data_IF_951245323817
#
_entry.id   IF_951245323817
#
_cell.length_a   1.000
_cell.length_b   1.000
_cell.length_c   1.000
_cell.angle_alpha   90.00
_cell.angle_beta   90.00
_cell.angle_gamma   90.00
#
_symmetry.space_group_name_H-M   'P 1'
#
loop_
_entity.id
_entity.type
_entity.pdbx_description
1 polymer ?
#
# COMPACT_ATOMS: atom_id res chain seq x y z
N UNK A 1 9.66 -5.59 10.08
CA UNK A 1 9.05 -5.50 8.49
C UNK A 1 7.67 -4.88 7.93
N UNK A 2 7.04 -4.71 8.82
CA UNK A 2 5.49 -4.63 9.07
C UNK A 2 4.59 -3.41 7.83
N UNK A 3 4.93 -2.35 8.43
CA UNK A 3 4.52 -1.38 7.48
C UNK A 3 5.13 -1.18 5.81
N UNK A 4 6.53 -1.59 5.57
CA UNK A 4 7.31 -1.66 4.42
C UNK A 4 6.32 -2.75 3.27
N UNK A 5 6.78 -3.55 4.18
CA UNK A 5 5.83 -5.58 3.51
C UNK A 5 4.56 -4.66 2.84
N UNK A 6 3.63 -4.14 3.69
CA UNK A 6 2.04 -3.59 3.69
C UNK A 6 1.96 -2.05 2.41
N UNK A 7 2.72 -1.63 2.58
CA UNK A 7 2.92 -0.17 1.16
C UNK A 7 3.60 -0.86 0.27
N UNK A 8 4.43 -2.21 0.24
CA UNK A 8 4.64 -2.34 -1.01
C UNK A 8 3.93 -3.95 -1.26
N UNK A 9 2.99 -4.45 -1.11
CA UNK A 9 2.03 -4.92 -0.99
C UNK A 9 0.55 -4.32 -2.33
N UNK A 10 0.26 -2.83 -1.15
CA UNK A 10 0.01 -1.92 -2.39
C UNK A 10 -0.06 -1.68 -3.18
N UNK A 11 1.19 -1.26 -3.47
CA UNK A 11 1.40 -0.55 -4.80
C UNK A 11 1.76 -1.88 -6.11
N UNK A 12 2.08 -3.29 -5.59
CA UNK A 12 1.96 -4.03 -6.56
C UNK A 12 0.47 -4.52 -7.08
N UNK A 13 0.06 -4.84 -5.66
CA UNK A 13 -1.47 -4.99 -5.45
C UNK A 13 -2.08 -4.18 -7.01
N UNK A 14 -2.16 -3.01 -6.51
CA UNK A 14 -3.25 -1.62 -7.41
C UNK A 14 -2.38 -2.18 -9.14
N UNK A 15 -0.93 -1.52 -8.74
CA UNK A 15 -0.30 -2.15 -10.15
C UNK A 15 -1.16 -3.43 -10.99
N UNK A 16 -0.94 -4.37 -10.28
CA UNK A 16 -1.49 -5.83 -11.25
C UNK A 16 -3.15 -5.54 -11.41
N UNK A 17 -3.83 -5.14 -10.76
CA UNK A 17 -4.97 -5.39 -10.78
C UNK A 17 -5.13 -3.99 -11.75
N UNK A 18 -4.92 -3.13 -11.73
CA UNK A 18 -4.85 -1.94 -13.01
C UNK A 18 -4.51 -2.46 -15.00
N UNK A 19 -3.59 -3.59 -14.38
CA UNK A 19 -2.81 -3.90 -15.74
C UNK A 19 -4.03 -5.50 -16.07
N UNK A 20 -4.13 -5.94 -15.58
CA UNK A 20 -5.64 -6.63 -15.67
C UNK A 20 -6.50 -6.18 -15.94
N UNK A 21 -6.91 -5.02 -15.93
CA UNK A 21 -8.19 -3.83 -16.29
C UNK A 21 -7.59 -4.04 -17.31
N UNK A 22 -6.50 -2.75 -17.78
CA UNK A 22 -6.14 -2.74 -19.14
C UNK A 22 -6.24 -3.56 -19.99
N UNK A 23 -5.57 -4.80 -19.50
CA UNK A 23 -5.70 -6.04 -20.80
C UNK A 23 -6.76 -6.62 -21.02
N UNK A 24 -8.53 -5.82 -20.51
CA UNK A 24 -9.72 -6.79 -21.09
C UNK A 24 -10.28 -6.33 -22.14
N UNK A 25 -9.53 -4.87 -22.44
CA UNK A 25 -10.32 -3.84 -23.69
C UNK A 25 -11.92 -3.83 -23.83
N UNK A 26 -12.29 -3.65 -25.03
CA UNK A 26 -13.92 -3.00 -25.06
C UNK A 26 -14.32 -4.27 -25.17
N UNK A 27 -15.44 -4.28 -24.16
CA UNK A 27 -16.37 -5.41 -24.82
C UNK A 27 -16.06 -6.69 -24.84
N UNK A 28 -15.04 -7.04 -23.42
CA UNK A 28 -14.88 -8.66 -22.95
C UNK A 28 -15.11 -9.20 -22.05
N UNK A 29 -17.00 -8.79 -21.74
CA UNK A 29 -17.49 -9.62 -20.80
C UNK A 29 -16.64 -9.25 -19.62
N UNK A 30 -15.66 -9.13 -18.78
CA UNK A 30 -14.47 -8.69 -18.09
C UNK A 30 -15.01 -7.33 -17.27
N UNK A 31 -15.89 -5.95 -17.07
CA UNK A 31 -15.83 -4.90 -17.03
C UNK A 31 -15.67 -5.02 -15.34
N UNK A 32 -15.90 -5.85 -14.68
CA UNK A 32 -15.76 -6.07 -13.42
C UNK A 32 -14.46 -6.08 -12.90
N UNK A 33 -13.18 -6.22 -13.38
CA UNK A 33 -11.66 -6.07 -13.62
C UNK A 33 -11.22 -4.60 -13.32
N UNK A 34 -11.70 -3.69 -14.03
CA UNK A 34 -12.02 -2.45 -14.17
C UNK A 34 -12.22 -1.41 -12.73
N UNK A 35 -13.67 -2.41 -12.36
CA UNK A 35 -14.78 -1.92 -11.23
C UNK A 35 -13.91 -2.28 -10.09
N UNK A 36 -13.04 -3.77 -9.77
CA UNK A 36 -12.45 -4.19 -8.72
C UNK A 36 -10.81 -3.33 -8.79
N UNK A 37 -10.46 -3.29 -9.82
CA UNK A 37 -9.01 -1.84 -9.28
C UNK A 37 -9.63 -0.84 -9.01
N UNK A 38 -10.26 0.18 -9.47
CA UNK A 38 -10.67 1.59 -9.28
C UNK A 38 -11.02 1.14 -7.72
N UNK A 39 -11.67 0.27 -7.19
CA UNK A 39 -12.09 -0.08 -5.81
C UNK A 39 -10.85 -0.02 -4.71
N UNK A 40 -10.18 -0.89 -5.33
CA UNK A 40 -8.61 -0.76 -4.39
C UNK A 40 -7.91 0.08 -4.26
N UNK A 41 -8.02 0.82 -5.61
CA UNK A 41 -7.52 2.07 -5.81
C UNK A 41 -7.60 3.50 -5.01
N UNK A 42 -9.22 3.50 -4.74
CA UNK A 42 -9.51 4.59 -4.27
C UNK A 42 -10.12 4.52 -2.65
N UNK A 43 -10.13 2.94 -2.24
CA UNK A 43 -10.22 2.37 -0.36
C UNK A 43 -9.10 1.69 -0.08
N UNK A 44 -8.05 0.99 -0.94
CA UNK A 44 -6.64 0.31 -0.13
C UNK A 44 -5.33 1.34 -0.19
N UNK A 45 -5.65 1.66 -1.70
CA UNK A 45 -4.18 2.58 -2.10
C UNK A 45 -4.06 3.69 -1.49
N UNK A 46 -5.06 4.33 -0.51
CA UNK A 46 -4.69 5.36 -0.10
C UNK A 46 -4.22 5.03 1.24
N UNK A 47 -3.87 3.88 1.71
CA UNK A 47 -2.70 3.90 3.15
C UNK A 47 -1.73 4.05 2.12
N UNK A 48 -1.33 4.00 0.97
CA UNK A 48 -0.18 3.89 1.03
C UNK A 48 0.85 5.27 0.94
N UNK A 49 0.67 6.57 1.04
CA UNK A 49 1.41 7.39 1.55
C UNK A 49 1.48 7.57 3.27
N UNK A 50 0.96 7.32 4.22
CA UNK A 50 1.17 7.17 5.29
C UNK A 50 1.75 5.88 6.06
N UNK A 51 1.75 5.04 5.14
CA UNK A 51 2.82 3.58 5.11
C UNK A 51 4.31 4.60 4.88
N UNK A 52 4.42 4.87 3.84
CA UNK A 52 5.72 5.42 3.66
C UNK A 52 6.26 6.49 4.38
N UNK A 53 5.97 7.11 4.79
CA UNK A 53 6.12 8.20 6.34
C UNK A 53 6.60 7.29 7.18
N UNK A 54 5.57 6.55 7.35
CA UNK A 54 6.19 5.24 8.90
C UNK A 54 7.12 4.74 8.29
N UNK A 55 7.85 4.02 7.14
CA UNK A 55 8.81 3.90 6.52
C UNK A 55 10.47 4.79 6.67
N UNK A 56 9.81 5.88 6.19
CA UNK A 56 11.26 6.57 6.35
C UNK A 56 11.41 7.87 7.14
N UNK A 57 10.20 7.55 7.87
CA UNK A 57 10.36 8.97 9.83
C UNK A 57 9.97 8.31 11.00
N UNK A 58 9.69 6.50 10.58
CA UNK A 58 9.29 6.07 12.07
C UNK A 58 10.51 5.82 12.92
N UNK A 59 12.16 5.41 12.55
CA UNK A 59 12.93 5.73 13.15
C UNK A 59 13.43 6.02 14.19
N UNK A 60 13.38 7.55 13.57
CA UNK A 60 13.70 8.64 14.19
C UNK A 60 13.49 9.29 16.00
N UNK A 61 11.78 8.78 16.33
CA UNK A 61 10.99 9.17 17.38
C UNK A 61 11.67 7.70 18.37
N UNK A 62 11.82 6.63 17.64
CA UNK A 62 12.34 5.47 18.63
C UNK A 62 13.97 5.40 19.38
N UNK A 63 14.62 6.53 18.70
CA UNK A 63 16.16 6.30 18.55
C UNK A 63 16.54 7.37 19.35
N UNK A 64 14.90 8.23 19.29
CA UNK A 64 15.54 9.48 20.37
C UNK A 64 15.23 9.21 22.00
N UNK A 65 14.91 7.87 22.33
CA UNK A 65 14.29 7.26 23.31
C UNK A 65 15.93 6.70 24.19
N UNK A 66 15.96 7.44 25.41
CA UNK A 66 17.38 6.73 26.23
C UNK A 66 17.05 5.58 26.39
N UNK A 67 17.68 4.51 25.86
CA UNK A 67 17.51 2.85 26.79
C UNK A 67 17.36 2.54 27.73
N UNK A 68 18.00 3.01 29.08
CA UNK A 68 17.33 3.01 29.79
C UNK A 68 16.57 3.02 30.64
N UNK A 69 14.99 3.60 29.56
CA UNK A 69 13.57 4.69 29.52
C UNK A 69 13.26 3.02 29.12
N UNK A 70 13.27 2.85 28.19
CA UNK A 70 13.09 0.91 27.45
C UNK A 70 13.16 0.14 28.58
N UNK A 71 13.77 0.17 29.87
CA UNK A 71 14.05 -1.20 30.65
C UNK A 71 13.28 -0.97 31.86
N UNK A 72 12.24 0.10 31.80
CA UNK A 72 11.18 -0.42 33.02
C UNK A 72 10.20 -1.49 32.64
#
# INVERSE_FOLDING_TARGET
ATPYLRLFALAAGGHYLVRAALADGPGSGRDYRAALARFFCEHLATAAPGLAEVVTTGAEGLLAVPPDTLAG
#
